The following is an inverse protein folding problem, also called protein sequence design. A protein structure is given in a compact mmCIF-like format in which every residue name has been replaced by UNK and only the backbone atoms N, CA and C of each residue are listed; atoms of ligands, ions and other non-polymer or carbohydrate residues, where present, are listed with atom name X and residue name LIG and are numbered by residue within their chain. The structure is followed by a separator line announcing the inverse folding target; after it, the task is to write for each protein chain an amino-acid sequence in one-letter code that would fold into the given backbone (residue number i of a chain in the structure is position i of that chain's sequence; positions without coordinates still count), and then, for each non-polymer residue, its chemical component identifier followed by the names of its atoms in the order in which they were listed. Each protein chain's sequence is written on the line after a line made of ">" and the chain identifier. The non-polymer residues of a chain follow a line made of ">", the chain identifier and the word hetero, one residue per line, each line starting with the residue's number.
data_IF_343857739204
#
_entry.id   IF_343857739204
#
_cell.length_a   1.000
_cell.length_b   1.000
_cell.length_c   1.000
_cell.angle_alpha   90.00
_cell.angle_beta   90.00
_cell.angle_gamma   90.00
#
_symmetry.space_group_name_H-M   'P 1'
#
loop_
_entity.id
_entity.type
_entity.pdbx_description
1 polymer ?
#
# COMPACT_ATOMS: atom_id res chain seq x y z
N UNK A 1 -9.86 -14.00 49.17
CA UNK A 1 -10.50 -14.37 48.41
C UNK A 1 -10.50 -13.42 47.10
N UNK A 2 -9.61 -11.89 47.41
CA UNK A 2 -9.59 -11.23 46.35
C UNK A 2 -8.32 -11.26 45.54
N UNK A 3 -7.69 -11.56 46.26
CA UNK A 3 -5.65 -11.79 45.61
C UNK A 3 -5.44 -11.90 44.12
N UNK A 4 -6.43 -13.33 44.12
CA UNK A 4 -6.52 -13.99 43.01
C UNK A 4 -7.43 -13.74 41.73
N UNK A 5 -8.52 -12.80 41.96
CA UNK A 5 -8.95 -12.25 41.11
C UNK A 5 -8.18 -11.37 39.81
N UNK A 6 -6.81 -10.38 40.65
CA UNK A 6 -5.79 -9.51 39.81
C UNK A 6 -4.73 -10.17 39.09
N UNK A 7 -4.71 -11.16 39.45
CA UNK A 7 -3.87 -12.34 38.24
C UNK A 7 -4.41 -12.49 37.49
N UNK A 8 -5.89 -12.56 37.33
CA UNK A 8 -6.66 -13.45 36.11
C UNK A 8 -6.48 -12.55 35.11
N UNK A 9 -6.91 -10.86 35.26
CA UNK A 9 -6.56 -9.41 34.62
C UNK A 9 -5.84 -9.50 33.60
N UNK A 10 -4.38 -9.68 34.00
CA UNK A 10 -3.36 -9.20 33.83
C UNK A 10 -2.68 -10.35 32.03
N UNK A 11 -3.51 -11.56 33.00
CA UNK A 11 -3.27 -12.77 31.56
C UNK A 11 -3.90 -12.66 30.19
N UNK A 12 -5.41 -10.87 30.41
CA UNK A 12 -6.56 -10.99 29.12
C UNK A 12 -5.80 -10.20 28.01
N UNK A 13 -4.66 -9.77 28.61
CA UNK A 13 -4.05 -8.49 27.51
C UNK A 13 -3.06 -8.70 26.53
N UNK A 14 -3.05 -10.10 26.56
CA UNK A 14 -2.07 -10.57 25.24
C UNK A 14 -3.54 -11.11 23.70
N UNK A 15 -3.91 -9.40 23.61
CA UNK A 15 -4.56 -9.15 22.30
C UNK A 15 -3.31 -10.00 21.43
N UNK A 16 -4.12 -10.90 20.47
CA UNK A 16 -2.85 -11.16 19.67
C UNK A 16 -3.69 -10.39 18.53
N UNK A 17 -2.41 -9.47 18.09
CA UNK A 17 -2.40 -8.36 17.01
C UNK A 17 -2.45 -9.79 15.68
N UNK A 18 -3.69 -10.42 15.49
CA UNK A 18 -3.58 -10.98 14.68
C UNK A 18 -3.42 -9.99 13.35
N UNK A 19 -1.85 -10.38 12.65
CA UNK A 19 -1.36 -9.74 11.00
C UNK A 19 -2.37 -10.03 10.29
N UNK A 20 -2.76 -9.37 9.66
CA UNK A 20 -3.48 -10.11 8.14
C UNK A 20 -2.38 -10.09 7.70
N UNK A 21 -2.76 -11.36 7.06
CA UNK A 21 -1.92 -12.16 6.13
C UNK A 21 -2.88 -11.84 4.40
N UNK A 22 -2.13 -11.22 3.56
CA UNK A 22 -2.63 -11.66 1.98
C UNK A 22 -1.81 -12.36 1.67
N UNK A 23 -2.65 -13.53 0.94
CA UNK A 23 -2.15 -14.54 -0.11
C UNK A 23 -1.88 -13.81 -1.70
N UNK A 24 -0.40 -14.83 -1.98
CA UNK A 24 -0.30 -14.25 -3.23
C UNK A 24 -1.37 -14.22 -4.85
N UNK A 25 -2.59 -15.64 -4.11
CA UNK A 25 -3.88 -15.17 -4.83
C UNK A 25 -4.77 -14.05 -4.89
N UNK A 26 -4.82 -14.26 -3.35
CA UNK A 26 -5.73 -13.16 -3.48
C UNK A 26 -5.14 -11.52 -4.16
N UNK A 27 -3.91 -11.51 -3.39
CA UNK A 27 -3.59 -10.22 -4.63
C UNK A 27 -3.40 -10.09 -6.09
N UNK A 28 -3.27 -10.99 -6.57
CA UNK A 28 -3.60 -11.61 -8.36
C UNK A 28 -5.02 -11.38 -8.23
N UNK A 29 -5.70 -12.03 -7.65
CA UNK A 29 -7.83 -11.72 -7.92
C UNK A 29 -7.52 -10.10 -7.78
N UNK A 30 -7.01 -9.77 -6.72
CA UNK A 30 -7.16 -8.02 -6.56
C UNK A 30 -6.71 -7.08 -7.56
N UNK A 31 -5.36 -7.39 -8.25
CA UNK A 31 -5.08 -6.60 -9.25
C UNK A 31 -5.65 -7.07 -10.43
N UNK A 32 -6.06 -8.26 -10.89
CA UNK A 32 -6.78 -8.43 -12.10
C UNK A 32 -8.22 -7.72 -12.15
N UNK A 33 -8.84 -7.47 -11.20
CA UNK A 33 -9.92 -6.76 -11.00
C UNK A 33 -10.19 -5.31 -10.79
N UNK A 34 -8.85 -4.56 -10.36
CA UNK A 34 -9.24 -3.28 -9.89
C UNK A 34 -7.77 -2.89 -10.13
N UNK A 35 -6.65 -2.57 -10.99
CA UNK A 35 -5.74 -2.41 -11.05
C UNK A 35 -5.78 -1.70 -12.33
N UNK A 36 -6.93 -1.71 -13.17
CA UNK A 36 -7.12 -0.28 -14.24
C UNK A 36 -7.95 0.92 -13.41
N UNK A 37 -8.00 0.79 -12.35
CA UNK A 37 -8.60 1.86 -11.73
C UNK A 37 -7.30 2.76 -11.08
N UNK A 38 -6.20 2.23 -11.05
CA UNK A 38 -5.23 2.86 -10.14
C UNK A 38 -4.44 3.78 -11.43
N UNK A 39 -3.91 4.90 -11.21
CA UNK A 39 -3.32 5.32 -12.55
C UNK A 39 -1.65 5.66 -12.09
N UNK A 40 -0.69 5.05 -13.20
CA UNK A 40 0.40 5.76 -12.37
C UNK A 40 0.99 6.69 -13.73
N UNK A 41 1.60 7.55 -13.84
CA UNK A 41 2.11 8.48 -14.54
C UNK A 41 3.27 8.93 -14.45
N UNK A 42 4.46 8.94 -15.33
CA UNK A 42 6.03 8.85 -15.58
C UNK A 42 6.19 10.09 -16.63
N UNK A 43 6.92 10.73 -15.75
CA UNK A 43 7.59 11.34 -16.77
C UNK A 43 8.70 11.84 -16.59
N UNK A 44 9.69 11.68 -17.65
CA UNK A 44 11.05 12.67 -17.63
C UNK A 44 11.13 13.52 -17.37
N UNK A 45 12.21 13.98 -16.76
CA UNK A 45 12.36 16.18 -16.77
C UNK A 45 14.15 15.72 -16.20
N UNK A 46 14.36 16.25 -16.92
CA UNK A 46 16.14 16.39 -17.30
C UNK A 46 16.72 14.96 -16.89
N UNK A 47 17.59 14.75 -15.64
CA UNK A 47 18.10 13.34 -15.13
C UNK A 47 16.75 12.50 -14.10
N UNK A 48 15.47 13.08 -13.62
CA UNK A 48 14.77 12.73 -12.59
C UNK A 48 13.37 11.83 -13.88
N UNK A 49 12.78 10.55 -13.26
CA UNK A 49 11.36 10.67 -13.31
C UNK A 49 10.93 11.17 -11.89
N UNK A 50 9.35 11.75 -12.39
CA UNK A 50 8.55 11.87 -11.60
C UNK A 50 7.54 10.90 -11.93
N UNK A 51 7.33 10.17 -11.07
CA UNK A 51 5.99 9.15 -10.89
C UNK A 51 4.70 9.94 -10.08
N UNK A 52 3.60 10.41 -10.83
CA UNK A 52 2.61 10.54 -10.71
C UNK A 52 1.57 9.37 -10.08
N UNK A 53 1.24 9.26 -9.29
CA UNK A 53 -0.50 7.95 -8.56
C UNK A 53 -1.33 8.64 -8.53
N UNK A 54 -2.32 8.13 -8.80
CA UNK A 54 -3.52 8.41 -8.37
C UNK A 54 -4.73 6.87 -8.49
N UNK A 55 -5.41 7.45 -7.41
CA UNK A 55 -6.59 5.81 -6.68
C UNK A 55 -8.11 6.69 -6.44
N UNK A 56 -8.87 6.31 -6.94
CA UNK A 56 -10.38 6.90 -6.21
C UNK A 56 -10.10 6.43 -5.04
N UNK A 57 -11.28 7.57 -4.66
CA UNK A 57 -11.51 7.42 -2.88
C UNK A 57 -12.32 6.77 -2.05
N UNK A 58 -12.96 5.85 -2.68
CA UNK A 58 -13.37 3.96 -2.41
C UNK A 58 -12.92 2.99 -3.70
N UNK A 59 -13.14 2.01 -3.06
CA UNK A 59 -12.77 1.19 -3.90
C UNK A 59 -13.69 -0.59 -3.69
N UNK A 60 -14.78 -0.78 -4.40
CA UNK A 60 -16.03 -2.07 -3.81
C UNK A 60 -16.15 -1.51 -2.53
N UNK A 61 -16.73 0.05 -2.09
CA UNK A 61 -17.19 0.25 -1.18
C UNK A 61 -16.25 0.28 0.19
N UNK A 62 -15.17 -0.34 0.04
CA UNK A 62 -14.03 0.08 1.08
C UNK A 62 -13.49 1.49 0.37
N UNK A 63 -12.90 2.33 1.55
CA UNK A 63 -12.48 3.74 1.75
C UNK A 63 -11.06 3.27 1.47
N UNK A 64 -10.22 4.18 0.41
CA UNK A 64 -8.82 4.84 0.24
C UNK A 64 -8.01 4.85 1.85
N UNK A 65 -7.28 3.87 2.25
CA UNK A 65 -6.21 3.93 3.50
C UNK A 65 -4.62 4.63 3.14
N UNK A 66 -3.96 4.03 1.53
CA UNK A 66 -2.85 4.93 1.22
C UNK A 66 -1.57 4.32 0.32
N UNK A 67 -1.24 4.39 0.08
CA UNK A 67 -0.33 4.83 -0.63
C UNK A 67 1.29 3.57 -0.01
N UNK A 68 1.85 2.38 -0.63
CA UNK A 68 2.90 2.35 -0.44
C UNK A 68 3.88 2.37 -1.56
N UNK A 69 5.07 2.46 -1.26
CA UNK A 69 6.31 2.22 -2.26
C UNK A 69 7.07 0.82 -2.14
N UNK A 70 7.42 -0.03 -2.82
CA UNK A 70 8.12 -1.14 -2.68
C UNK A 70 9.20 -1.87 -3.65
N UNK A 71 10.21 -1.66 -3.88
CA UNK A 71 11.59 -1.74 -4.46
C UNK A 71 11.96 -2.99 -4.27
N UNK A 72 11.96 -3.68 -5.87
CA UNK A 72 12.54 -5.08 -6.20
C UNK A 72 11.37 -6.29 -6.07
N UNK A 73 11.21 -6.67 -4.94
CA UNK A 73 10.09 -7.51 -4.22
C UNK A 73 9.47 -7.10 -3.00
N UNK A 74 8.20 -8.10 -2.64
CA UNK A 74 7.85 -7.82 -1.15
C UNK A 74 8.23 -9.28 -0.47
N UNK A 75 8.35 -10.00 -0.98
CA UNK A 75 9.22 -10.76 0.39
C UNK A 75 10.44 -10.59 0.89
N UNK A 76 11.53 -9.79 -0.57
CA UNK A 76 12.51 -9.70 -0.02
C UNK A 76 13.18 -7.92 -0.44
N UNK A 77 12.29 -6.76 0.34
CA UNK A 77 12.53 -5.50 -0.27
C UNK A 77 13.71 -5.28 -0.16
N UNK A 78 14.46 -4.07 -1.66
CA UNK A 78 15.05 -3.52 -0.94
C UNK A 78 14.96 -2.23 -0.01
N UNK A 79 13.89 -1.74 -0.29
CA UNK A 79 13.22 -0.51 0.75
C UNK A 79 11.46 -0.76 0.66
N UNK A 80 10.99 -0.54 1.29
CA UNK A 80 9.51 -0.05 1.41
C UNK A 80 9.31 1.20 2.51
N UNK A 81 8.44 1.96 1.34
CA UNK A 81 7.66 3.07 2.63
C UNK A 81 6.60 3.72 2.11
N UNK A 82 6.06 4.13 2.88
CA UNK A 82 4.54 4.77 2.95
C UNK A 82 5.08 6.27 2.81
N UNK A 83 3.71 6.42 1.39
CA UNK A 83 4.15 7.66 0.90
C UNK A 83 2.85 8.76 0.79
N UNK A 84 2.89 9.67 1.13
CA UNK A 84 2.44 10.89 1.63
C UNK A 84 0.89 10.95 0.47
N UNK A 85 -0.01 11.37 0.97
CA UNK A 85 -0.77 11.32 -0.08
C UNK A 85 -1.78 12.62 0.64
N UNK A 86 -2.29 13.38 -0.52
CA UNK A 86 -3.18 14.48 -1.06
C UNK A 86 -4.27 14.09 -1.43
N UNK A 87 -5.50 14.96 -1.63
CA UNK A 87 -6.86 14.68 -1.92
C UNK A 87 -6.54 15.96 -3.26
N UNK A 88 -7.18 15.02 -4.41
CA UNK A 88 -7.42 16.57 -5.62
C UNK A 88 -8.86 15.71 -6.15
N UNK A 89 -9.61 16.25 -5.99
CA UNK A 89 -10.89 16.12 -6.66
C UNK A 89 -11.51 14.83 -5.99
N UNK A 90 -12.47 13.90 -6.85
CA UNK A 90 -12.78 12.44 -6.69
C UNK A 90 -11.36 11.61 -6.43
N UNK A 91 -10.00 12.32 -6.29
CA UNK A 91 -9.42 11.35 -6.30
C UNK A 91 -7.88 11.11 -5.06
N UNK A 92 -7.01 10.47 -4.74
CA UNK A 92 -6.16 10.63 -3.61
C UNK A 92 -4.65 10.29 -4.73
N UNK A 93 -4.49 11.19 -4.21
CA UNK A 93 -3.41 11.16 -5.16
C UNK A 93 -2.04 11.38 -4.49
N UNK A 94 -0.70 10.88 -4.62
CA UNK A 94 0.72 11.07 -4.62
C UNK A 94 1.67 11.09 -5.72
N UNK A 95 3.37 11.10 -5.15
CA UNK A 95 4.19 11.49 -6.09
C UNK A 95 5.58 10.99 -5.26
N UNK A 96 6.22 10.77 -6.04
CA UNK A 96 7.98 10.51 -6.38
C UNK A 96 8.61 10.92 -6.96
N UNK A 97 9.99 11.34 -6.94
CA UNK A 97 11.23 11.89 -7.52
C UNK A 97 12.05 10.26 -7.30
N UNK A 98 12.59 10.04 -9.02
CA UNK A 98 14.09 9.49 -8.62
C UNK A 98 14.92 9.29 -10.25
N UNK A 99 16.04 9.55 -9.82
CA UNK A 99 17.17 9.67 -10.80
C UNK A 99 17.00 8.17 -11.43
N UNK A 100 16.86 8.65 -12.62
CA UNK A 100 16.95 8.01 -14.25
C UNK A 100 17.99 6.72 -13.50
N UNK A 101 19.33 7.13 -13.52
CA UNK A 101 20.35 5.65 -13.16
C UNK A 101 20.17 4.99 -11.45
N UNK A 102 18.67 5.76 -11.31
CA UNK A 102 18.36 4.41 -9.99
C UNK A 102 17.08 4.05 -10.01
N UNK A 103 16.71 4.02 -11.25
CA UNK A 103 15.49 3.02 -11.50
C UNK A 103 15.90 1.85 -11.50
N UNK A 104 14.85 1.25 -10.62
CA UNK A 104 14.80 -0.37 -10.38
C UNK A 104 13.37 -0.94 -10.67
N UNK A 105 12.61 -2.11 -10.37
CA UNK A 105 11.62 -2.22 -10.05
C UNK A 105 10.78 -1.96 -9.12
N UNK A 106 9.87 -1.11 -9.40
CA UNK A 106 8.98 -0.18 -8.39
C UNK A 106 7.37 -0.77 -8.19
N UNK A 107 7.11 -1.22 -7.19
CA UNK A 107 5.59 -1.55 -6.80
C UNK A 107 4.91 -0.76 -6.16
N UNK A 108 3.72 0.00 -6.85
CA UNK A 108 3.19 0.72 -5.99
C UNK A 108 1.70 -0.20 -5.32
N UNK A 109 1.67 0.10 -4.14
CA UNK A 109 0.59 -0.63 -3.59
C UNK A 109 -0.27 0.04 -3.09
N UNK A 110 -1.59 0.25 -3.37
CA UNK A 110 -2.82 0.92 -3.24
C UNK A 110 -3.90 0.64 -1.87
N UNK A 111 -3.43 0.72 -1.08
CA UNK A 111 -4.69 0.03 0.90
C UNK A 111 -5.93 0.63 0.21
N UNK A 112 -7.16 -0.47 0.61
CA UNK A 112 -8.52 -0.02 0.43
C UNK A 112 -9.06 -0.94 2.11
N UNK A 113 -10.03 -0.32 2.55
CA UNK A 113 -10.68 -0.78 3.68
C UNK A 113 -10.12 -0.86 5.30
N UNK A 114 -10.69 -1.11 5.91
CA UNK A 114 -10.24 -1.27 7.68
C UNK A 114 -10.16 -2.32 8.11
N UNK A 115 -9.20 -2.93 9.09
CA UNK A 115 -9.05 -3.96 9.87
C UNK A 115 -8.93 -5.17 8.52
N UNK A 116 -7.70 -5.16 7.97
CA UNK A 116 -8.06 -6.22 7.04
C UNK A 116 -8.73 -5.84 5.50
N UNK A 117 -8.29 -4.67 5.44
CA UNK A 117 -8.60 -4.44 3.66
C UNK A 117 -7.45 -4.70 2.94
N UNK A 118 -7.92 -4.72 1.53
CA UNK A 118 -7.20 -5.39 0.36
C UNK A 118 -6.39 -4.31 -0.11
N UNK A 119 -5.07 -4.81 -0.83
CA UNK A 119 -4.28 -3.96 -1.65
C UNK A 119 -4.45 -4.16 -3.17
N UNK A 120 -4.29 -3.51 -3.92
CA UNK A 120 -4.15 -3.54 -5.58
C UNK A 120 -2.40 -2.78 -5.34
N UNK A 121 -1.74 -3.82 -6.40
CA UNK A 121 -0.38 -3.46 -6.81
C UNK A 121 -0.14 -3.03 -8.41
N UNK A 122 0.56 -1.96 -8.80
CA UNK A 122 1.07 -2.13 -10.28
C UNK A 122 2.29 -1.62 -9.98
N UNK A 123 3.07 -2.22 -11.36
CA UNK A 123 4.27 -1.72 -11.51
C UNK A 123 4.67 -0.45 -12.15
N UNK A 124 5.28 0.10 -12.16
CA UNK A 124 5.93 1.69 -12.37
C UNK A 124 7.06 1.15 -13.45
N UNK A 125 6.19 1.65 -14.85
CA UNK A 125 6.89 1.21 -15.94
C UNK A 125 7.12 2.47 -16.48
N UNK A 126 9.30 2.81 -16.11
CA UNK A 126 9.84 4.08 -16.80
C UNK A 126 9.76 3.89 -18.24
N UNK A 127 9.67 5.03 -18.75
CA UNK A 127 9.83 5.33 -20.41
C UNK A 127 11.41 5.91 -20.39
#
# INVERSE_FOLDING_TARGET
>A
MLKYFFGLLISLSFGAQAGCSISDEMREMYNAKYAEQISIDVKLSGHNYTVLISAPKALNSEPFQGFHLVADSFNEPTFAAALESFEEGSEFKTWFDIDAGLVRKYLIVVTFGENCGFDVTKEVFYQ
#
